data_IF_427403971128
#
_entry.id   IF_427403971128
#
_cell.length_a   1.000
_cell.length_b   1.000
_cell.length_c   1.000
_cell.angle_alpha   90.00
_cell.angle_beta   90.00
_cell.angle_gamma   90.00
#
_symmetry.space_group_name_H-M   'P 1'
#
loop_
_entity.id
_entity.type
_entity.pdbx_description
1 polymer ?
#
# COMPACT_ATOMS: atom_id res chain seq x y z
N UNK A 1 -16.16 -6.71 1.53
CA UNK A 1 -15.97 -4.94 1.08
C UNK A 1 -15.98 -4.55 -0.57
N UNK A 2 -16.20 -4.01 -0.98
CA UNK A 2 -16.05 -3.31 -2.62
C UNK A 2 -14.47 -2.82 -2.44
N UNK A 3 -13.15 -3.44 -3.27
CA UNK A 3 -12.35 -2.98 -3.23
C UNK A 3 -12.05 -1.24 -3.33
N UNK A 4 -13.42 -0.55 -4.31
CA UNK A 4 -13.49 1.15 -4.42
C UNK A 4 -13.41 1.86 -3.06
N UNK A 5 -13.89 0.99 -1.95
CA UNK A 5 -14.50 1.87 -1.00
C UNK A 5 -13.22 1.56 0.16
N UNK A 6 -12.51 0.61 -0.10
CA UNK A 6 -11.51 -0.20 0.46
C UNK A 6 -10.13 1.05 -0.03
N UNK A 7 -10.18 1.04 -1.06
CA UNK A 7 -9.12 2.02 -1.50
C UNK A 7 -9.33 3.38 -1.30
N UNK A 8 -10.31 3.81 -1.16
CA UNK A 8 -10.91 5.20 -0.59
C UNK A 8 -10.57 5.54 0.88
N UNK A 9 -10.95 4.57 1.63
CA UNK A 9 -10.66 4.29 3.02
C UNK A 9 -8.90 4.46 3.52
N UNK A 10 -8.48 3.90 2.83
CA UNK A 10 -6.80 3.83 2.16
C UNK A 10 -6.14 5.41 2.61
N UNK A 11 -6.98 6.07 1.06
CA UNK A 11 -6.73 7.67 1.10
C UNK A 11 -6.98 8.19 1.96
N UNK A 12 -7.81 8.43 2.09
CA UNK A 12 -8.48 9.10 3.24
C UNK A 12 -7.55 9.26 4.78
N UNK A 13 -7.34 8.08 4.98
CA UNK A 13 -6.49 7.15 6.26
C UNK A 13 -4.99 8.28 6.06
N UNK A 14 -4.33 8.16 5.01
CA UNK A 14 -3.42 8.52 4.86
C UNK A 14 -2.88 10.14 4.74
N UNK A 15 -4.07 10.47 3.68
CA UNK A 15 -4.23 11.81 3.23
C UNK A 15 -4.49 12.77 4.79
N UNK A 16 -5.03 12.16 6.14
CA UNK A 16 -5.58 12.33 6.78
C UNK A 16 -4.61 12.79 8.31
N UNK A 17 -3.69 11.91 8.17
CA UNK A 17 -2.19 11.26 8.98
C UNK A 17 -1.35 12.48 8.34
N UNK A 18 -1.03 12.73 7.07
CA UNK A 18 -0.94 14.03 6.14
C UNK A 18 -1.09 15.01 6.39
N UNK A 19 -2.39 15.66 6.67
CA UNK A 19 -2.81 16.93 6.55
C UNK A 19 -2.33 17.55 8.25
N UNK A 20 -2.32 16.56 9.41
CA UNK A 20 -1.65 16.54 10.88
C UNK A 20 -0.78 16.33 10.78
N UNK A 21 0.50 16.72 9.94
CA UNK A 21 1.93 16.35 9.79
C UNK A 21 2.00 17.70 10.11
N UNK A 22 3.08 18.31 10.90
CA UNK A 22 3.48 20.24 10.96
C UNK A 22 4.70 19.91 10.09
N UNK A 23 5.62 18.88 9.10
CA UNK A 23 6.71 18.99 8.40
C UNK A 23 6.50 19.65 7.18
N UNK A 24 4.39 19.29 6.45
CA UNK A 24 4.66 19.47 5.28
C UNK A 24 4.21 21.01 4.90
N UNK A 25 4.43 21.81 5.92
CA UNK A 25 4.27 23.31 5.93
C UNK A 25 5.49 24.26 6.50
N UNK A 26 6.53 23.62 6.56
CA UNK A 26 7.90 24.04 6.91
C UNK A 26 8.59 24.75 5.77
N UNK A 27 8.61 24.13 4.73
CA UNK A 27 8.68 24.80 3.37
C UNK A 27 8.39 23.88 2.12
N UNK A 28 8.68 24.75 1.21
CA UNK A 28 7.99 23.73 -0.59
C UNK A 28 8.17 22.50 -0.61
N UNK A 29 9.89 22.72 -0.45
CA UNK A 29 10.46 20.92 -0.35
C UNK A 29 10.07 20.08 0.45
N UNK A 30 9.95 20.09 1.51
CA UNK A 30 9.08 19.20 2.89
C UNK A 30 7.39 19.11 2.73
N UNK A 31 6.80 19.90 1.66
CA UNK A 31 5.45 19.84 1.37
C UNK A 31 5.93 18.84 0.65
N UNK A 32 6.59 19.03 -0.81
CA UNK A 32 6.21 18.09 -1.74
C UNK A 32 7.07 16.70 -1.36
N UNK A 33 8.54 16.56 -0.52
CA UNK A 33 8.76 15.72 -0.35
C UNK A 33 7.38 14.68 0.52
N UNK A 34 6.91 15.22 1.70
CA UNK A 34 6.36 14.56 2.61
C UNK A 34 4.85 14.04 2.14
N UNK A 35 4.36 14.86 0.86
CA UNK A 35 3.31 14.21 0.00
C UNK A 35 3.72 13.25 -0.85
N UNK A 36 5.22 13.43 -1.72
CA UNK A 36 5.20 11.95 -1.86
C UNK A 36 5.06 10.70 -2.02
N UNK A 37 5.82 10.95 -0.45
CA UNK A 37 6.05 9.58 1.00
C UNK A 37 4.70 8.92 1.05
N UNK A 38 3.78 9.96 1.28
CA UNK A 38 2.57 9.17 1.53
C UNK A 38 1.62 8.70 0.01
N UNK A 39 1.71 9.19 -1.00
CA UNK A 39 1.24 8.64 -2.05
C UNK A 39 1.85 7.20 -2.18
N UNK A 40 3.12 7.15 -2.47
CA UNK A 40 3.69 5.74 -2.06
C UNK A 40 3.25 5.09 -1.48
N UNK A 41 3.01 5.30 -0.02
CA UNK A 41 2.30 4.11 1.10
C UNK A 41 1.01 3.90 0.17
N UNK A 42 0.03 4.89 -0.21
CA UNK A 42 -1.68 4.18 -0.53
C UNK A 42 -1.07 3.76 -1.77
N UNK A 43 -0.22 3.36 -2.89
CA UNK A 43 0.02 3.15 -3.75
C UNK A 43 0.39 1.74 -3.82
N UNK A 44 1.27 1.69 -2.62
CA UNK A 44 1.67 0.15 -2.18
C UNK A 44 0.10 -0.43 -1.44
N UNK A 45 -0.30 0.08 -0.94
CA UNK A 45 -1.51 -0.92 0.09
C UNK A 45 -2.51 -0.73 -1.23
N UNK A 46 -3.08 -0.19 -2.09
CA UNK A 46 -4.02 -0.17 -2.49
C UNK A 46 -3.84 -1.13 -3.88
N UNK A 47 -2.57 -1.40 -4.23
CA UNK A 47 -1.87 -2.36 -5.11
C UNK A 47 -2.20 -3.85 -4.74
N UNK A 48 -1.38 -3.64 -3.44
CA UNK A 48 -1.84 -4.89 -2.22
C UNK A 48 -2.98 -5.43 -2.28
N UNK A 49 -3.98 -3.87 -2.00
CA UNK A 49 -5.30 -4.38 -1.84
C UNK A 49 -5.69 -5.26 -3.10
N UNK A 50 -5.53 -5.11 -4.40
CA UNK A 50 -5.74 -5.58 -5.37
C UNK A 50 -5.31 -6.70 -6.12
N UNK A 51 -4.40 -7.21 -5.71
CA UNK A 51 -3.63 -8.88 -5.97
C UNK A 51 -4.17 -9.70 -4.34
N UNK A 52 -4.42 -9.35 -3.82
CA UNK A 52 -4.73 -9.85 -2.51
C UNK A 52 -3.49 -10.17 -1.60
N UNK A 53 -3.56 -11.33 -0.63
CA UNK A 53 -2.33 -11.91 0.02
C UNK A 53 -1.30 -11.54 -1.07
N UNK A 54 -0.36 -11.18 -0.81
CA UNK A 54 1.04 -11.45 -1.78
C UNK A 54 1.41 -12.44 -0.54
N UNK A 55 2.19 -13.33 -0.91
CA UNK A 55 2.55 -14.60 -0.35
C UNK A 55 4.28 -13.73 0.30
N UNK A 56 4.22 -13.38 1.44
CA UNK A 56 5.29 -13.21 2.21
C UNK A 56 6.89 -13.83 2.03
N UNK A 57 6.98 -14.62 0.97
CA UNK A 57 7.95 -15.72 0.16
C UNK A 57 7.86 -15.76 -0.96
N UNK A 58 8.80 -15.25 -1.45
CA UNK A 58 9.25 -15.77 -3.36
C UNK A 58 9.61 -17.33 -3.27
N UNK A 59 9.41 -17.45 -2.20
CA UNK A 59 10.20 -19.07 -2.40
C UNK A 59 9.05 -20.27 -1.98
N UNK A 60 7.90 -20.27 -1.77
CA UNK A 60 6.92 -20.82 -1.45
C UNK A 60 5.91 -21.71 -2.98
N UNK A 61 6.29 -21.37 -3.90
CA UNK A 61 6.01 -21.96 -5.04
C UNK A 61 7.23 -23.14 -4.79
N UNK A 62 8.12 -23.46 -4.82
CA UNK A 62 8.76 -24.65 -4.69
C UNK A 62 8.58 -25.97 -3.80
N UNK A 63 7.64 -25.78 -2.84
CA UNK A 63 6.60 -26.79 -1.85
C UNK A 63 5.40 -27.10 -2.47
N UNK A 64 5.04 -26.54 -3.37
CA UNK A 64 3.37 -27.01 -3.91
C UNK A 64 4.05 -28.51 -4.52
N UNK A 65 3.82 -29.37 -3.99
CA UNK A 65 4.10 -30.69 -4.13
C UNK A 65 3.15 -31.05 -5.97
N UNK A 66 4.20 -31.35 -6.47
CA UNK A 66 3.78 -32.13 -7.74
C UNK A 66 3.17 -33.22 -7.34
N UNK A 67 1.87 -33.07 -6.92
CA UNK A 67 0.64 -34.13 -7.22
C UNK A 67 0.90 -34.90 -9.18
N UNK A 68 1.92 -35.43 -9.26
CA UNK A 68 2.46 -35.86 -10.20
C UNK A 68 1.64 -37.45 -9.70
N UNK A 69 -0.13 -37.80 -10.09
CA UNK A 69 -0.34 -39.30 -10.46
C UNK A 69 -0.05 -40.30 -9.62
N UNK A 70 -0.93 -41.14 -9.22
CA UNK A 70 -1.66 -42.58 -9.19
C UNK A 70 -2.54 -42.76 -8.30
#
# INVERSE_FOLDING_TARGET
>A
MDFKAQATAIFEKYLSEWESNPKRMENGYQYESTYAEVMKKVEQEVLQLSVGEVPKDKNSKKNFKHDMER
#
